data_IF_765257178063
#
_entry.id   IF_765257178063
#
_cell.length_a   1.000
_cell.length_b   1.000
_cell.length_c   1.000
_cell.angle_alpha   90.00
_cell.angle_beta   90.00
_cell.angle_gamma   90.00
#
_symmetry.space_group_name_H-M   'P 1'
#
loop_
_entity.id
_entity.type
_entity.pdbx_description
1 polymer ?
#
# COMPACT_ATOMS: atom_id res chain seq x y z
N UNK A 1 -2.67 10.16 17.32
CA UNK A 1 -2.14 9.57 16.02
C UNK A 1 -0.66 9.83 15.74
N UNK A 2 -0.84 11.29 15.52
CA UNK A 2 0.53 11.73 15.05
C UNK A 2 2.03 12.24 15.79
N UNK A 3 1.28 12.52 17.30
CA UNK A 3 2.85 12.44 18.40
C UNK A 3 2.93 10.91 18.85
N UNK A 4 2.91 9.71 18.79
CA UNK A 4 2.16 8.59 18.36
C UNK A 4 3.46 7.84 17.64
N UNK A 5 3.18 8.45 16.39
CA UNK A 5 4.02 7.98 15.16
C UNK A 5 5.25 8.51 15.62
N UNK A 6 6.02 9.91 15.50
CA UNK A 6 6.62 10.62 15.79
C UNK A 6 7.65 9.92 17.21
N UNK A 7 6.57 9.22 18.23
CA UNK A 7 7.79 8.64 18.80
C UNK A 7 7.98 7.08 18.33
N UNK A 8 7.41 6.42 17.68
CA UNK A 8 7.30 5.04 17.28
C UNK A 8 8.40 5.20 16.46
N UNK A 9 8.70 6.01 15.28
CA UNK A 9 9.83 6.51 14.47
C UNK A 9 10.99 6.58 15.43
N UNK A 10 10.95 7.47 15.85
CA UNK A 10 12.52 7.73 17.40
C UNK A 10 12.60 6.61 17.64
N UNK A 11 11.86 5.51 18.21
CA UNK A 11 12.21 4.47 19.24
C UNK A 11 12.95 3.35 18.07
N UNK A 12 11.94 3.18 16.97
CA UNK A 12 12.35 2.54 15.83
C UNK A 12 14.16 2.69 15.12
N UNK A 13 14.54 4.35 15.36
CA UNK A 13 15.57 4.47 15.07
C UNK A 13 16.51 4.22 15.86
N UNK A 14 15.76 4.64 16.99
CA UNK A 14 17.35 4.55 18.29
C UNK A 14 17.59 2.58 18.22
N UNK A 15 16.58 1.58 18.34
CA UNK A 15 16.98 0.15 17.97
C UNK A 15 17.56 -0.31 16.91
N UNK A 16 17.12 0.33 15.74
CA UNK A 16 18.00 0.26 14.52
C UNK A 16 19.54 0.51 14.37
N UNK A 17 19.64 1.92 14.94
CA UNK A 17 21.42 1.91 15.69
C UNK A 17 22.03 1.16 16.69
N UNK A 18 21.45 0.69 17.71
CA UNK A 18 21.95 0.09 18.43
C UNK A 18 21.93 -1.17 18.27
N UNK A 19 21.36 -1.82 17.33
CA UNK A 19 21.66 -3.15 16.71
C UNK A 19 22.27 -3.31 16.22
N UNK A 20 23.01 -1.90 15.05
CA UNK A 20 24.04 -2.05 13.95
C UNK A 20 25.51 -1.65 14.62
N UNK A 21 25.45 -1.63 16.07
CA UNK A 21 26.45 -0.76 17.12
C UNK A 21 27.46 0.37 16.99
N UNK A 22 26.50 1.12 16.43
CA UNK A 22 26.55 2.36 16.38
C UNK A 22 26.26 3.26 18.19
N UNK A 23 27.26 4.22 18.47
CA UNK A 23 27.14 4.64 19.68
C UNK A 23 26.18 5.53 19.97
N UNK A 24 25.76 5.01 21.38
CA UNK A 24 24.73 5.77 21.81
C UNK A 24 25.27 7.10 22.52
N UNK A 25 23.93 8.41 21.66
CA UNK A 25 24.69 9.86 22.25
C UNK A 25 23.69 9.51 23.62
N UNK A 26 24.34 10.05 24.76
CA UNK A 26 23.22 9.91 26.21
C UNK A 26 22.78 11.16 25.65
N UNK A 27 22.58 11.82 25.03
CA UNK A 27 21.16 12.81 25.11
C UNK A 27 20.68 12.94 23.42
N UNK A 28 19.84 12.21 22.99
CA UNK A 28 19.41 11.99 21.64
C UNK A 28 18.73 13.34 21.28
N UNK A 29 19.44 13.97 20.86
CA UNK A 29 18.57 15.42 20.55
C UNK A 29 17.67 14.97 19.04
N UNK A 30 16.45 14.45 19.56
CA UNK A 30 14.83 14.09 18.98
C UNK A 30 14.91 15.27 18.29
N UNK A 31 15.56 15.04 16.64
CA UNK A 31 14.97 15.81 15.30
C UNK A 31 13.76 15.74 15.49
N UNK A 32 13.06 17.71 15.12
CA UNK A 32 11.74 17.31 14.87
C UNK A 32 10.94 17.02 13.37
N UNK A 33 10.43 16.29 13.81
CA UNK A 33 9.89 14.81 12.89
C UNK A 33 8.45 15.50 11.99
N UNK A 34 8.49 17.06 11.33
CA UNK A 34 7.60 18.09 10.97
C UNK A 34 6.85 17.57 9.92
N UNK A 35 7.72 16.62 9.10
CA UNK A 35 6.80 15.23 7.91
C UNK A 35 5.66 15.00 8.22
N UNK A 36 5.52 14.31 9.73
CA UNK A 36 4.59 13.56 9.97
C UNK A 36 3.18 14.25 9.64
N UNK A 37 2.58 14.18 9.30
CA UNK A 37 1.06 15.12 8.63
C UNK A 37 -0.03 14.13 9.50
N UNK A 38 -0.90 14.92 9.78
CA UNK A 38 -2.47 14.19 10.29
C UNK A 38 -3.27 14.71 9.28
N UNK A 39 -3.47 13.88 8.09
CA UNK A 39 -4.33 14.33 7.52
C UNK A 39 -4.98 13.11 6.60
N UNK A 40 -6.10 13.35 6.01
CA UNK A 40 -6.65 12.75 4.94
C UNK A 40 -5.66 12.00 3.88
N UNK A 41 -5.03 10.73 3.88
CA UNK A 41 -3.99 10.35 2.22
C UNK A 41 -4.70 10.45 1.23
N UNK A 42 -6.04 10.62 0.93
CA UNK A 42 -6.78 10.20 -0.02
C UNK A 42 -7.16 11.53 -0.98
N UNK A 43 -7.85 11.96 -0.21
CA UNK A 43 -8.70 13.48 -0.28
C UNK A 43 -8.77 15.04 0.76
N UNK A 44 -8.19 15.86 0.05
CA UNK A 44 -8.59 17.19 0.80
C UNK A 44 -9.77 17.42 1.59
N UNK A 45 -10.12 18.20 2.20
CA UNK A 45 -11.40 18.28 2.25
C UNK A 45 -12.50 19.44 1.37
N UNK A 46 -11.08 20.06 0.28
CA UNK A 46 -12.21 20.34 -0.23
C UNK A 46 -12.96 19.46 -1.70
N UNK A 47 -12.70 18.47 -1.59
CA UNK A 47 -12.84 17.14 -2.09
C UNK A 47 -11.62 16.76 -3.48
N UNK A 48 -10.45 17.22 -3.57
CA UNK A 48 -9.54 17.26 -4.33
C UNK A 48 -8.22 15.95 -4.37
N UNK A 49 -7.79 15.32 -5.03
CA UNK A 49 -6.91 13.71 -4.65
C UNK A 49 -5.77 14.75 -3.67
N UNK A 50 -5.56 14.18 -2.51
CA UNK A 50 -4.82 15.02 -1.62
C UNK A 50 -3.05 14.68 -2.15
N UNK A 51 -2.36 15.39 -2.34
CA UNK A 51 -0.96 15.38 -2.70
C UNK A 51 -0.25 14.52 -2.08
N UNK A 52 0.47 13.74 -2.54
CA UNK A 52 1.47 13.37 -2.13
C UNK A 52 3.08 13.95 -1.99
N UNK A 53 4.05 13.68 -1.45
CA UNK A 53 5.67 14.29 -1.49
C UNK A 53 5.89 13.27 -2.94
N UNK A 54 6.86 13.65 -3.46
CA UNK A 54 7.72 13.13 -4.44
C UNK A 54 8.70 12.14 -3.62
N UNK A 55 8.74 10.87 -3.26
CA UNK A 55 9.45 10.32 -3.07
C UNK A 55 10.07 8.86 -3.90
N UNK A 56 11.38 7.89 -3.30
CA UNK A 56 11.69 6.70 -4.05
C UNK A 56 10.62 5.51 -3.44
N UNK A 57 9.88 5.68 -2.15
CA UNK A 57 9.67 4.23 -1.61
C UNK A 57 8.32 5.00 -1.35
N UNK A 58 7.71 4.44 -1.17
CA UNK A 58 5.50 4.25 -0.55
C UNK A 58 5.81 3.10 -0.08
N UNK A 59 6.04 3.20 1.29
CA UNK A 59 5.35 1.69 2.51
C UNK A 59 4.60 1.66 3.04
N UNK A 60 3.01 0.81 3.05
CA UNK A 60 2.01 1.21 4.22
C UNK A 60 1.22 0.38 4.39
N UNK A 61 0.28 0.86 5.51
CA UNK A 61 -0.74 -0.28 6.04
C UNK A 61 -2.05 0.40 6.03
N UNK A 62 -2.83 0.33 4.64
CA UNK A 62 -4.18 0.92 4.71
C UNK A 62 -4.74 0.28 5.10
N UNK A 63 -6.32 1.20 6.19
CA UNK A 63 -7.52 0.89 6.44
C UNK A 63 -8.06 -0.23 6.19
N UNK A 64 -8.46 -1.27 6.02
CA UNK A 64 -9.24 -2.43 5.72
C UNK A 64 -10.55 -2.53 6.19
N UNK A 65 -11.05 -1.67 5.27
CA UNK A 65 -12.55 -1.36 4.93
C UNK A 65 -13.44 -1.42 3.64
N UNK A 66 -13.88 -2.81 3.91
CA UNK A 66 -14.68 -3.26 2.46
C UNK A 66 -15.44 -2.21 2.18
N UNK A 67 -16.06 -2.52 0.77
CA UNK A 67 -16.73 -1.58 0.47
C UNK A 67 -18.23 -1.31 0.99
N UNK A 68 -18.84 -2.36 1.57
CA UNK A 68 -19.96 -2.45 2.12
C UNK A 68 -19.96 -1.71 3.52
N UNK A 69 -19.34 -1.76 3.93
CA UNK A 69 -18.51 -1.16 5.20
C UNK A 69 -18.67 0.91 5.01
N UNK A 70 -17.70 0.85 4.14
CA UNK A 70 -17.66 2.18 3.64
C UNK A 70 -18.55 3.01 3.90
N UNK A 71 -19.77 3.67 3.65
CA UNK A 71 -20.80 4.26 4.16
C UNK A 71 -20.63 4.54 5.58
N UNK A 72 -21.19 3.37 6.38
CA UNK A 72 -20.80 3.06 7.88
C UNK A 72 -19.72 3.77 8.36
N UNK A 73 -18.34 3.57 8.32
CA UNK A 73 -17.73 3.61 9.09
C UNK A 73 -16.97 4.99 8.35
N UNK A 74 -16.88 5.57 7.59
CA UNK A 74 -16.25 6.67 6.51
C UNK A 74 -17.09 7.82 6.56
N UNK A 75 -18.77 7.45 6.76
CA UNK A 75 -20.12 8.26 6.00
C UNK A 75 -20.14 8.08 4.70
N UNK A 76 -21.21 8.55 4.15
CA UNK A 76 -22.56 8.63 3.06
C UNK A 76 -21.51 9.38 2.07
N UNK A 77 -21.49 10.77 2.31
CA UNK A 77 -20.96 11.74 1.79
C UNK A 77 -19.48 11.68 1.57
N UNK A 78 -18.45 11.66 2.08
CA UNK A 78 -17.21 10.74 2.17
C UNK A 78 -16.76 10.06 0.99
N UNK A 79 -17.43 8.96 1.12
CA UNK A 79 -17.47 7.36 0.63
C UNK A 79 -17.94 7.91 -1.13
N UNK A 80 -19.34 8.82 -1.16
CA UNK A 80 -19.66 8.80 -2.75
C UNK A 80 -18.55 10.56 -3.18
N UNK A 81 -18.04 10.72 -2.34
CA UNK A 81 -16.86 12.07 -2.84
C UNK A 81 -15.88 11.23 -3.54
N UNK A 82 -15.16 10.65 -2.29
CA UNK A 82 -14.16 9.61 -3.11
C UNK A 82 -14.27 8.60 -4.38
N UNK A 83 -15.30 7.98 -4.42
CA UNK A 83 -15.70 7.26 -5.36
C UNK A 83 -15.83 8.12 -6.14
N UNK A 84 -16.41 9.10 -6.65
CA UNK A 84 -16.68 10.20 -7.85
C UNK A 84 -15.32 10.80 -8.12
N UNK A 85 -14.24 10.95 -7.03
CA UNK A 85 -13.17 11.26 -7.12
C UNK A 85 -11.83 10.33 -8.15
N UNK A 86 -12.14 9.24 -7.55
CA UNK A 86 -11.36 7.76 -8.74
C UNK A 86 -12.45 7.10 -9.30
N UNK A 87 -13.59 8.13 -10.12
CA UNK A 87 -14.07 7.24 -10.81
C UNK A 87 -13.26 7.02 -12.29
N UNK A 88 -13.94 5.72 -12.94
CA UNK A 88 -12.85 5.11 -14.07
C UNK A 88 -11.22 4.38 -13.73
N UNK A 89 -10.94 5.12 -12.18
CA UNK A 89 -9.27 4.26 -12.05
C UNK A 89 -9.82 3.77 -10.96
N UNK A 90 -10.51 3.45 -9.75
CA UNK A 90 -11.17 2.33 -8.85
C UNK A 90 -12.33 2.41 -9.57
N UNK A 91 -12.74 0.93 -9.17
CA UNK A 91 -13.69 0.24 -10.20
C UNK A 91 -14.86 0.35 -9.05
N UNK A 92 -16.39 0.43 -8.93
CA UNK A 92 -16.95 0.80 -8.02
C UNK A 92 -17.47 -0.44 -7.01
N UNK A 93 -17.71 -0.55 -5.97
CA UNK A 93 -18.06 -2.35 -5.61
C UNK A 93 -16.12 -2.67 -4.59
N UNK A 94 -15.20 -1.71 -4.93
CA UNK A 94 -13.92 -1.70 -4.50
C UNK A 94 -13.70 -1.64 -3.02
N UNK A 95 -12.83 -2.30 -2.50
CA UNK A 95 -12.37 -2.15 -0.77
C UNK A 95 -11.65 -0.88 -0.49
N UNK A 96 -12.02 -0.30 0.22
CA UNK A 96 -10.77 1.13 0.72
C UNK A 96 -9.43 1.14 0.39
N UNK A 97 -8.88 0.01 0.60
CA UNK A 97 -7.27 -0.06 0.51
C UNK A 97 -6.81 -0.12 -0.86
N UNK A 98 -8.00 -0.64 -1.85
CA UNK A 98 -7.46 -0.22 -3.81
C UNK A 98 -7.35 1.16 -3.85
N UNK A 99 -8.00 2.09 -3.47
CA UNK A 99 -7.56 3.91 -3.50
C UNK A 99 -6.43 4.30 -3.25
N UNK A 100 -5.41 3.21 -2.14
CA UNK A 100 -3.89 3.53 -1.96
C UNK A 100 -3.35 2.99 -3.00
N UNK A 101 -3.48 2.12 -3.31
CA UNK A 101 -2.91 0.70 -4.62
C UNK A 101 -3.21 1.81 -5.98
N UNK A 102 -4.06 2.28 -6.21
CA UNK A 102 -3.83 3.55 -7.57
C UNK A 102 -3.20 4.39 -7.67
N UNK A 103 -3.61 5.30 -6.36
CA UNK A 103 -3.17 6.38 -5.96
C UNK A 103 -1.38 6.26 -6.40
N UNK A 104 -0.85 5.17 -5.96
CA UNK A 104 1.16 4.79 -5.70
C UNK A 104 0.88 4.71 -7.27
N UNK A 105 -0.13 3.22 -8.10
CA UNK A 105 0.14 3.63 -9.09
C UNK A 105 0.01 4.29 -10.33
N UNK A 106 -0.48 5.49 -10.53
CA UNK A 106 -0.35 6.71 -11.05
C UNK A 106 0.92 7.64 -10.27
N UNK A 107 1.46 7.71 -8.66
CA UNK A 107 2.15 8.24 -8.78
C UNK A 107 3.90 7.77 -9.59
N UNK A 108 3.82 6.29 -9.69
CA UNK A 108 4.82 5.74 -10.64
C UNK A 108 4.74 6.01 -11.60
N UNK A 109 3.68 6.12 -12.52
CA UNK A 109 3.29 6.45 -13.89
C UNK A 109 3.60 7.40 -14.10
N UNK A 110 3.35 8.79 -13.07
CA UNK A 110 3.93 9.95 -13.16
C UNK A 110 5.47 10.45 -12.97
N UNK A 111 5.80 9.22 -12.32
CA UNK A 111 7.36 9.20 -12.31
C UNK A 111 7.61 10.17 -10.63
N UNK A 112 6.77 10.38 -9.79
CA UNK A 112 6.90 10.86 -8.65
C UNK A 112 6.94 9.90 -7.43
N UNK A 113 6.92 8.81 -7.88
CA UNK A 113 7.29 7.34 -6.82
C UNK A 113 8.12 6.57 -8.18
N UNK A 114 9.17 5.75 -6.95
CA UNK A 114 9.73 4.35 -7.83
C UNK A 114 9.01 3.17 -7.71
N UNK A 115 9.25 3.01 -6.64
CA UNK A 115 8.36 1.66 -5.61
C UNK A 115 7.23 2.26 -4.65
N UNK A 116 6.31 1.13 -4.68
CA UNK A 116 5.24 0.67 -3.97
C UNK A 116 5.38 -0.53 -2.84
N UNK A 117 5.04 -0.28 -1.48
CA UNK A 117 5.00 -1.64 -0.93
C UNK A 117 3.63 -1.41 0.21
N UNK A 118 2.84 -2.17 0.07
CA UNK A 118 1.66 -1.81 0.49
C UNK A 118 0.89 -3.02 0.90
N UNK A 119 0.17 -3.13 2.06
CA UNK A 119 -0.80 -4.48 2.90
C UNK A 119 -2.11 -3.82 2.51
N UNK A 120 -2.49 -5.35 1.90
CA UNK A 120 -3.86 -5.62 2.05
C UNK A 120 -4.71 -6.36 2.63
N UNK A 121 -5.74 -7.03 2.61
CA UNK A 121 -6.54 -8.57 3.10
C UNK A 121 -6.20 -9.09 1.23
N UNK A 122 -6.59 -10.55 1.83
CA UNK A 122 -6.02 -11.27 0.46
C UNK A 122 -7.02 -11.19 -0.16
N UNK A 123 -8.62 -10.16 -0.11
CA UNK A 123 -9.58 -10.02 -0.84
C UNK A 123 -8.62 -9.10 -2.09
N UNK A 124 -7.44 -8.48 -2.14
CA UNK A 124 -7.18 -7.66 -3.00
C UNK A 124 -6.73 -8.21 -4.48
N UNK A 125 -6.41 -9.82 -4.46
CA UNK A 125 -6.40 -10.56 -5.92
C UNK A 125 -7.44 -11.50 -6.43
N UNK A 126 -8.90 -10.50 -5.79
CA UNK A 126 -10.32 -11.36 -6.01
C UNK A 126 -11.40 -10.17 -6.10
N UNK A 127 -12.21 -10.53 -7.22
CA UNK A 127 -12.86 -9.73 -7.47
C UNK A 127 -13.26 -8.11 -8.14
N UNK A 128 -13.75 -7.29 -7.29
CA UNK A 128 -13.88 -5.70 -8.04
C UNK A 128 -12.29 -5.30 -7.84
N UNK A 129 -11.54 -5.64 -6.35
CA UNK A 129 -10.48 -5.34 -5.69
C UNK A 129 -9.07 -6.07 -6.97
N UNK A 130 -9.47 -7.12 -7.45
CA UNK A 130 -8.35 -7.57 -8.24
C UNK A 130 -8.04 -6.39 -9.86
N UNK A 131 -9.00 -5.56 -9.97
CA UNK A 131 -8.75 -4.62 -11.24
C UNK A 131 -7.55 -3.97 -11.12
N UNK A 132 -7.92 -3.23 -9.87
CA UNK A 132 -6.62 -2.43 -9.54
C UNK A 132 -5.03 -3.33 -9.42
N UNK A 133 -4.88 -4.29 -9.19
CA UNK A 133 -3.93 -4.67 -9.33
C UNK A 133 -3.45 -5.13 -10.83
N UNK A 134 -4.87 -5.79 -11.67
CA UNK A 134 -4.74 -5.74 -13.17
C UNK A 134 -3.75 -4.62 -14.10
N UNK A 135 -4.39 -3.28 -13.66
CA UNK A 135 -3.99 -1.95 -13.77
C UNK A 135 -2.47 -1.65 -13.71
N UNK A 136 -2.07 -2.17 -12.51
CA UNK A 136 -0.74 -2.24 -11.85
C UNK A 136 0.44 -3.04 -12.76
N UNK A 137 -0.60 -4.09 -13.26
CA UNK A 137 0.73 -5.42 -14.10
C UNK A 137 0.62 -4.33 -15.68
N UNK A 138 -0.75 -3.84 -15.82
CA UNK A 138 -0.41 -3.22 -16.85
C UNK A 138 0.37 -2.12 -17.13
N UNK A 139 0.25 -0.77 -16.04
CA UNK A 139 1.14 0.07 -16.22
C UNK A 139 2.99 -0.37 -15.78
N UNK A 140 3.36 -1.10 -15.07
CA UNK A 140 4.36 -1.33 -13.97
C UNK A 140 4.12 -2.94 -13.75
N UNK A 141 4.88 -3.37 -12.89
CA UNK A 141 4.91 -5.13 -12.33
C UNK A 141 4.89 -5.21 -10.98
N UNK A 142 4.23 -5.97 -10.48
CA UNK A 142 4.66 -6.44 -8.95
C UNK A 142 5.82 -7.24 -8.90
N UNK A 143 6.97 -7.10 -8.10
CA UNK A 143 8.11 -7.31 -7.94
C UNK A 143 8.62 -8.12 -6.57
N UNK A 144 7.68 -8.03 -6.16
CA UNK A 144 7.41 -9.40 -4.83
C UNK A 144 6.12 -8.91 -4.25
N UNK A 145 5.44 -10.18 -3.79
CA UNK A 145 4.26 -10.77 -3.30
C UNK A 145 4.41 -12.05 -2.40
N UNK A 146 3.84 -11.39 -1.04
CA UNK A 146 3.22 -12.36 -0.02
C UNK A 146 1.81 -12.43 -0.28
N UNK A 147 0.92 -13.74 -1.43
CA UNK A 147 0.04 -13.95 -1.37
C UNK A 147 -1.01 -14.11 -0.52
N UNK A 148 -0.69 -15.02 1.03
CA UNK A 148 -1.77 -14.87 1.91
C UNK A 148 -1.33 -15.36 2.95
N UNK A 149 -0.55 -14.37 3.81
CA UNK A 149 -0.26 -14.26 5.15
C UNK A 149 -0.91 -14.02 6.20
N UNK A 150 -0.93 -15.43 7.31
CA UNK A 150 -1.53 -15.24 8.42
C UNK A 150 -1.30 -13.07 9.31
N UNK A 151 -2.13 -12.89 9.60
CA UNK A 151 -1.94 -11.35 10.50
C UNK A 151 -2.74 -11.46 11.30
N UNK A 152 -2.56 -10.88 12.54
CA UNK A 152 -3.34 -10.72 13.62
C UNK A 152 -3.65 -9.29 14.26
N UNK A 153 -5.05 -8.87 13.80
CA UNK A 153 -5.34 -7.28 13.97
C UNK A 153 -6.04 -7.36 15.02
N UNK A 154 -5.69 -6.29 16.28
CA UNK A 154 -6.67 -6.48 17.20
C UNK A 154 -7.22 -7.34 17.78
N UNK A 155 -6.63 -8.65 18.13
CA UNK A 155 -7.00 -9.97 18.53
C UNK A 155 -8.03 -10.84 17.54
N UNK A 156 -8.29 -10.56 16.18
CA UNK A 156 -8.56 -10.96 15.21
C UNK A 156 -7.83 -11.03 14.54
N UNK A 157 -7.57 -12.86 13.64
CA UNK A 157 -7.03 -13.32 13.01
C UNK A 157 -7.90 -12.80 11.73
N UNK A 158 -6.56 -12.55 10.65
CA UNK A 158 -7.67 -11.99 9.24
C UNK A 158 -6.42 -12.60 8.28
N UNK A 159 -6.39 -13.40 6.77
CA UNK A 159 -5.81 -12.87 5.93
C UNK A 159 -4.72 -11.83 4.80
N UNK A 160 -3.70 -11.51 4.96
CA UNK A 160 -3.49 -10.19 4.12
C UNK A 160 -2.75 -10.85 3.05
N UNK A 161 -2.33 -9.45 2.27
CA UNK A 161 -1.41 -9.96 1.41
C UNK A 161 -0.19 -8.58 1.02
N UNK A 162 0.80 -9.07 1.43
CA UNK A 162 1.91 -7.82 0.78
C UNK A 162 2.23 -7.53 -0.56
N UNK A 163 2.07 -6.37 -1.28
CA UNK A 163 2.41 -6.27 -2.26
C UNK A 163 3.55 -4.97 -2.80
N UNK A 164 4.51 -5.70 -3.31
CA UNK A 164 5.28 -4.52 -3.94
C UNK A 164 5.53 -4.47 -5.29
N UNK A 165 4.92 -3.01 -5.43
CA UNK A 165 5.30 -3.20 -7.07
C UNK A 165 5.77 -1.60 -7.70
N UNK A 166 6.12 -1.54 -8.92
CA UNK A 166 6.95 -0.62 -9.66
C UNK A 166 7.88 -1.07 -10.23
N UNK A 167 9.01 0.27 -10.25
CA UNK A 167 10.07 -0.19 -11.14
C UNK A 167 11.20 -1.23 -10.53
N UNK A 168 11.66 -2.00 -11.10
CA UNK A 168 12.26 -2.91 -10.23
C UNK A 168 13.43 -3.76 -11.24
N UNK A 169 14.78 -3.63 -11.28
CA UNK A 169 15.79 -4.44 -12.67
C UNK A 169 15.74 -6.31 -11.56
N UNK A 170 15.17 -6.51 -10.41
CA UNK A 170 15.68 -7.74 -9.76
C UNK A 170 14.27 -8.87 -10.30
N UNK A 171 14.76 -9.91 -10.36
CA UNK A 171 13.27 -11.49 -10.51
C UNK A 171 12.44 -11.30 -9.69
N UNK A 172 11.24 -11.35 -10.24
CA UNK A 172 9.96 -11.23 -8.63
C UNK A 172 10.45 -12.37 -8.24
N UNK A 173 10.03 -12.09 -6.92
CA UNK A 173 9.96 -13.48 -5.61
C UNK A 173 8.24 -13.02 -5.37
N UNK A 174 7.76 -13.89 -5.49
CA UNK A 174 6.63 -15.07 -4.98
C UNK A 174 6.31 -15.66 -3.92
N UNK A 175 5.61 -15.15 -2.53
CA UNK A 175 5.89 -16.08 -1.25
C UNK A 175 7.30 -16.98 -0.76
N UNK A 176 8.21 -15.62 -0.92
CA UNK A 176 10.01 -16.03 -0.98
C UNK A 176 10.35 -16.89 -1.97
N UNK A 177 9.78 -17.29 -2.74
CA UNK A 177 10.62 -17.76 -4.45
C UNK A 177 10.31 -17.08 -5.25
N UNK A 178 11.51 -17.48 -5.88
CA UNK A 178 12.28 -16.58 -7.46
C UNK A 178 10.78 -17.15 -7.97
N UNK A 179 10.31 -16.25 -9.35
CA UNK A 179 9.33 -16.35 -9.93
C UNK A 179 9.20 -15.35 -11.63
N UNK A 180 9.07 -16.10 -12.73
CA UNK A 180 9.47 -14.94 -14.16
C UNK A 180 8.47 -13.75 -13.49
N UNK A 181 7.41 -13.94 -12.94
CA UNK A 181 6.23 -12.70 -13.06
C UNK A 181 5.31 -12.73 -12.00
N UNK A 182 4.62 -12.36 -11.64
CA UNK A 182 3.66 -11.82 -11.07
C UNK A 182 2.42 -11.65 -11.48
N UNK A 183 1.29 -12.02 -11.28
CA UNK A 183 -0.06 -11.76 -12.00
C UNK A 183 -1.05 -10.80 -10.88
N UNK A 184 -1.92 -10.27 -11.44
CA UNK A 184 -2.64 -9.99 -10.26
C UNK A 184 -4.15 -10.73 -9.71
N UNK A 185 -3.40 -12.28 -9.58
CA UNK A 185 -4.33 -13.29 -8.64
C UNK A 185 -3.18 -13.18 -7.58
N UNK A 186 -2.09 -12.75 -7.37
CA UNK A 186 -0.41 -12.81 -6.91
C UNK A 186 -0.42 -14.13 -6.86
N UNK A 187 -0.35 -14.58 -8.24
CA UNK A 187 0.27 -15.88 -8.56
C UNK A 187 1.31 -16.27 -9.89
N UNK A 188 2.27 -17.06 -10.25
CA UNK A 188 2.83 -16.87 -11.00
C UNK A 188 2.30 -16.90 -12.21
N UNK A 189 2.75 -15.97 -13.06
CA UNK A 189 2.13 -16.10 -14.44
C UNK A 189 3.45 -16.89 -15.72
N UNK A 190 2.77 -18.25 -16.07
CA UNK A 190 3.86 -19.02 -16.58
C UNK A 190 3.85 -19.02 -18.44
N UNK A 191 4.81 -18.73 -18.61
CA UNK A 191 5.28 -18.48 -20.08
C UNK A 191 4.72 -19.88 -20.96
N UNK A 192 3.60 -20.26 -21.65
CA UNK A 192 3.28 -21.32 -22.07
C UNK A 192 1.83 -22.04 -21.96
N UNK A 193 1.29 -21.40 -21.08
CA UNK A 193 -0.29 -21.81 -20.85
C UNK A 193 -1.20 -21.19 -22.20
N UNK A 194 -1.65 -21.73 -23.41
CA UNK A 194 -2.26 -21.68 -24.05
C UNK A 194 -3.17 -22.30 -24.02
N UNK A 195 -4.71 -21.69 -23.20
CA UNK A 195 -5.31 -22.30 -23.24
C UNK A 195 -5.90 -23.52 -24.26
N UNK A 196 -6.56 -24.45 -24.07
CA UNK A 196 -6.88 -25.47 -25.04
C UNK A 196 -8.33 -25.58 -24.99
#
# INVERSE_FOLDING_TARGET
AAELARVTVWIGELQWRIQRGYAFKTHPVLEPLDHIECRDALMTPQGEEAAWPAVDVLVGNPPFVGDKKMRGELGAEYTERLRRLYQGRVPGGADLVCYWFEKARKAIEAGRLQRAGLVSTNSIRGGRNREVLDRICTSTRIFEAWSDEPWVNDGAAVRVSLVGFGQSPQAALLDGKAVHRIGPELAEIREGGASL
#
